data_IF_885276458715
#
_entry.id   IF_885276458715
#
_cell.length_a   1.000
_cell.length_b   1.000
_cell.length_c   1.000
_cell.angle_alpha   90.00
_cell.angle_beta   90.00
_cell.angle_gamma   90.00
#
_symmetry.space_group_name_H-M   'P 1'
#
loop_
_entity.id
_entity.type
_entity.pdbx_description
1 polymer ?
#
# COMPACT_ATOMS: atom_id res chain seq x y z
N UNK A 1 31.76 -10.80 5.71
CA UNK A 1 30.63 -10.32 5.55
C UNK A 1 29.90 -11.11 6.39
N UNK A 2 29.63 -10.46 7.69
CA UNK A 2 28.34 -10.46 8.41
C UNK A 2 27.21 -10.78 8.23
N UNK A 3 26.51 -12.09 8.48
CA UNK A 3 24.89 -12.33 8.19
C UNK A 3 24.24 -10.95 7.92
N UNK A 4 24.38 -10.16 9.01
CA UNK A 4 23.66 -9.05 9.21
C UNK A 4 24.02 -8.14 8.39
N UNK A 5 25.75 -7.55 7.81
CA UNK A 5 25.03 -6.62 6.74
C UNK A 5 24.86 -7.64 5.55
N UNK A 6 24.54 -9.10 5.01
CA UNK A 6 23.46 -9.53 3.77
C UNK A 6 22.68 -9.48 4.23
N UNK A 7 21.70 -9.31 5.21
CA UNK A 7 19.85 -8.99 5.15
C UNK A 7 19.85 -7.78 5.02
N UNK A 8 20.94 -6.59 5.60
CA UNK A 8 20.63 -5.26 5.61
C UNK A 8 20.60 -4.71 3.97
N UNK A 9 21.57 -5.61 3.07
CA UNK A 9 21.46 -5.30 2.16
C UNK A 9 20.52 -5.89 0.85
N UNK A 10 20.42 -6.99 1.43
CA UNK A 10 18.90 -7.30 0.72
C UNK A 10 17.56 -7.02 1.22
N UNK A 11 17.82 -6.38 2.36
CA UNK A 11 16.37 -5.58 2.42
C UNK A 11 16.31 -4.14 1.84
N UNK A 12 18.00 -3.48 1.81
CA UNK A 12 17.65 -1.93 0.88
C UNK A 12 17.54 -2.41 -0.70
N UNK A 13 18.16 -3.43 -0.99
CA UNK A 13 17.52 -4.23 -2.62
C UNK A 13 16.06 -4.27 -2.70
N UNK A 14 15.40 -5.58 -1.88
CA UNK A 14 14.30 -5.55 -1.93
C UNK A 14 13.08 -4.32 -1.82
N UNK A 15 13.56 -3.20 -0.94
CA UNK A 15 12.38 -2.27 -0.45
C UNK A 15 12.96 -1.11 -1.74
N UNK A 16 14.19 -1.27 -2.39
CA UNK A 16 14.37 -0.02 -3.68
C UNK A 16 13.83 -1.37 -4.82
N UNK A 17 13.59 -2.67 -5.10
CA UNK A 17 12.85 -3.13 -5.75
C UNK A 17 11.47 -2.67 -6.04
N UNK A 18 10.58 -2.63 -5.21
CA UNK A 18 9.54 -2.53 -4.12
C UNK A 18 8.71 -0.69 -4.59
N UNK A 19 9.60 -0.07 -4.57
CA UNK A 19 9.43 1.31 -4.68
C UNK A 19 9.62 1.36 -5.56
N UNK A 20 10.52 0.88 -6.95
CA UNK A 20 10.75 1.10 -8.41
C UNK A 20 9.75 0.20 -9.45
N UNK A 21 9.20 -0.59 -8.74
CA UNK A 21 7.78 -1.34 -9.18
C UNK A 21 6.68 -0.42 -8.99
N UNK A 22 6.37 0.34 -7.61
CA UNK A 22 5.33 1.52 -7.10
C UNK A 22 6.05 2.15 -8.52
N UNK A 23 6.93 2.93 -8.77
CA UNK A 23 7.19 3.92 -9.38
C UNK A 23 6.65 3.83 -11.05
N UNK A 24 7.13 2.37 -11.11
CA UNK A 24 7.16 2.48 -12.80
C UNK A 24 5.34 2.13 -12.75
N UNK A 25 4.77 2.14 -11.83
CA UNK A 25 3.08 2.25 -11.91
C UNK A 25 2.82 3.45 -11.72
N UNK A 26 3.66 4.82 -11.90
CA UNK A 26 2.97 6.48 -11.68
C UNK A 26 2.74 6.52 -10.01
N UNK A 27 2.85 5.52 -8.91
CA UNK A 27 2.67 5.29 -8.03
C UNK A 27 0.62 5.13 -7.28
N UNK A 28 0.44 4.10 -8.54
CA UNK A 28 -1.33 3.93 -8.70
C UNK A 28 -1.40 2.80 -9.10
N UNK A 29 -1.54 1.60 -8.18
CA UNK A 29 -2.12 0.59 -7.97
C UNK A 29 -3.76 0.57 -8.33
N UNK A 30 -4.54 1.16 -7.97
CA UNK A 30 -6.04 1.74 -8.64
C UNK A 30 -5.69 2.71 -9.57
N UNK A 31 -6.34 2.74 -10.82
CA UNK A 31 -7.13 3.92 -11.60
C UNK A 31 -7.64 3.14 -12.54
N UNK A 32 -8.41 4.27 -13.24
CA UNK A 32 -8.79 4.16 -14.13
C UNK A 32 -9.06 4.93 -15.68
N UNK A 33 -9.17 4.66 -17.01
CA UNK A 33 -8.89 5.33 -18.13
C UNK A 33 -10.04 5.20 -18.96
N UNK A 34 -10.05 6.02 -19.89
CA UNK A 34 -11.11 5.83 -21.47
C UNK A 34 -10.32 5.89 -22.45
N UNK A 35 -10.81 4.44 -23.28
CA UNK A 35 -10.14 3.78 -23.98
C UNK A 35 -10.53 4.57 -25.29
N UNK A 36 -10.28 3.99 -26.45
CA UNK A 36 -10.18 4.60 -28.08
C UNK A 36 -12.31 4.44 -28.49
N UNK A 37 -12.58 3.13 -27.71
CA UNK A 37 -14.17 3.05 -27.57
C UNK A 37 -14.68 3.42 -26.74
N UNK A 38 -14.34 4.59 -26.35
CA UNK A 38 -14.90 5.51 -25.35
C UNK A 38 -15.80 4.73 -24.50
N UNK A 39 -14.81 3.65 -23.73
CA UNK A 39 -15.44 2.67 -22.47
C UNK A 39 -14.51 3.19 -21.46
N UNK A 40 -14.91 3.02 -19.81
CA UNK A 40 -13.97 3.00 -18.85
C UNK A 40 -13.55 1.79 -18.41
N UNK A 41 -12.70 1.83 -18.90
CA UNK A 41 -11.49 0.60 -18.22
C UNK A 41 -10.79 0.93 -16.63
N UNK A 42 -10.93 -0.10 -15.79
CA UNK A 42 -10.31 -0.07 -14.21
C UNK A 42 -9.19 -0.96 -14.76
N UNK A 43 -7.80 -0.30 -14.15
CA UNK A 43 -7.09 -0.81 -13.58
C UNK A 43 -7.07 -1.53 -12.24
N UNK A 44 -6.72 -2.80 -11.48
CA UNK A 44 -6.63 -3.32 -10.31
C UNK A 44 -5.09 -4.40 -10.46
N UNK A 45 -4.37 -3.88 -9.59
CA UNK A 45 -2.91 -4.20 -9.62
C UNK A 45 -2.16 -4.64 -9.87
N UNK A 46 -0.98 -5.43 -10.13
CA UNK A 46 -0.39 -6.19 -10.85
C UNK A 46 -0.67 -7.03 -12.02
N UNK A 47 -1.01 -5.87 -13.44
CA UNK A 47 -0.90 -6.66 -14.65
C UNK A 47 -2.45 -7.06 -14.86
N UNK A 48 -3.46 -6.93 -14.40
CA UNK A 48 -4.58 -7.36 -14.40
C UNK A 48 -5.68 -6.27 -14.91
N UNK A 49 -5.76 -5.59 -16.49
CA UNK A 49 -6.91 -5.34 -16.38
C UNK A 49 -7.87 -5.62 -16.64
N UNK A 50 -8.45 -5.76 -15.41
CA UNK A 50 -10.02 -6.50 -16.29
C UNK A 50 -11.26 -5.96 -15.38
N UNK A 51 -11.57 -4.63 -15.66
CA UNK A 51 -13.25 -4.98 -16.18
C UNK A 51 -13.13 -3.65 -17.11
N UNK A 52 -13.56 -4.21 -18.31
CA UNK A 52 -14.36 -3.25 -19.21
C UNK A 52 -16.08 -3.56 -19.56
N UNK A 53 -16.31 -1.93 -19.05
CA UNK A 53 -18.06 -2.05 -18.62
C UNK A 53 -18.77 -0.93 -19.69
N UNK A 54 -19.56 -2.06 -20.59
CA UNK A 54 -20.18 -1.56 -22.10
C UNK A 54 -21.06 -0.22 -21.95
N UNK A 55 -20.87 0.58 -23.15
CA UNK A 55 -21.94 1.52 -23.28
C UNK A 55 -22.96 2.00 -23.15
N UNK A 56 -23.67 1.56 -22.05
CA UNK A 56 -24.94 1.68 -20.78
C UNK A 56 -25.15 2.23 -20.30
N UNK A 57 -24.18 2.47 -19.80
CA UNK A 57 -23.69 3.57 -18.10
C UNK A 57 -24.15 5.05 -18.95
N UNK A 58 -25.24 5.55 -18.13
CA UNK A 58 -25.35 7.11 -17.44
C UNK A 58 -24.85 7.43 -16.74
N UNK A 59 -23.40 8.04 -17.55
CA UNK A 59 -21.87 8.37 -16.64
C UNK A 59 -22.65 9.55 -15.81
N UNK A 60 -22.92 9.31 -14.45
CA UNK A 60 -22.80 10.01 -13.38
C UNK A 60 -21.56 11.05 -13.22
N UNK A 61 -20.89 11.98 -13.20
CA UNK A 61 -19.38 12.24 -13.45
C UNK A 61 -19.60 12.99 -12.00
N UNK A 62 -20.85 13.16 -11.05
CA UNK A 62 -20.14 13.22 -9.71
C UNK A 62 -20.12 11.80 -9.21
N UNK A 63 -20.21 10.57 -9.52
CA UNK A 63 -19.51 9.65 -8.85
C UNK A 63 -18.65 9.37 -9.39
N UNK A 64 -18.30 9.17 -10.81
CA UNK A 64 -16.80 9.28 -11.62
C UNK A 64 -15.35 10.54 -11.04
N UNK A 65 -15.75 11.61 -10.47
CA UNK A 65 -15.07 12.48 -9.19
C UNK A 65 -14.98 11.73 -8.23
N UNK A 66 -15.76 11.07 -7.56
CA UNK A 66 -15.99 10.11 -6.29
C UNK A 66 -14.94 9.15 -6.21
N UNK A 67 -14.56 8.52 -7.13
CA UNK A 67 -14.17 7.63 -7.42
C UNK A 67 -12.90 7.84 -7.74
N UNK A 68 -12.37 8.71 -8.43
CA UNK A 68 -11.29 9.29 -8.91
C UNK A 68 -10.51 9.51 -7.54
N UNK A 69 -11.60 10.51 -6.49
CA UNK A 69 -10.81 10.36 -4.60
C UNK A 69 -10.45 9.54 -4.04
N UNK A 70 -10.93 8.55 -4.07
CA UNK A 70 -11.36 7.11 -3.64
C UNK A 70 -9.67 6.59 -4.09
N UNK A 71 -9.86 6.16 -5.16
CA UNK A 71 -8.68 5.36 -5.74
C UNK A 71 -7.19 6.36 -5.54
N UNK A 72 -7.48 7.54 -5.27
CA UNK A 72 -6.28 8.49 -5.03
C UNK A 72 -5.97 8.58 -3.68
N UNK A 73 -6.69 7.98 -2.88
CA UNK A 73 -6.63 7.89 -1.65
C UNK A 73 -6.12 6.39 -1.35
N UNK A 74 -6.79 5.49 -1.77
CA UNK A 74 -6.15 4.36 -1.79
C UNK A 74 -4.60 4.10 -2.36
N UNK A 75 -4.19 4.47 -3.01
CA UNK A 75 -2.64 4.70 -3.66
C UNK A 75 -1.80 5.61 -3.08
N UNK A 76 -2.31 6.12 -1.85
CA UNK A 76 -1.42 7.43 -0.78
C UNK A 76 -1.17 6.44 0.35
N UNK A 77 -2.62 5.39 0.61
CA UNK A 77 -2.50 4.46 1.71
C UNK A 77 -1.31 3.34 1.56
N UNK A 78 -1.18 2.69 0.18
CA UNK A 78 -0.61 1.99 -0.02
C UNK A 78 0.84 2.36 0.26
N UNK A 79 1.16 3.54 -0.43
CA UNK A 79 2.55 4.07 -0.04
C UNK A 79 2.95 4.33 0.65
N UNK A 80 2.08 4.85 2.10
CA UNK A 80 2.18 4.89 3.53
C UNK A 80 2.70 3.66 3.97
N UNK A 81 2.11 2.97 3.62
CA UNK A 81 1.95 1.65 4.01
C UNK A 81 3.58 0.97 3.56
N UNK A 82 4.03 1.09 2.45
CA UNK A 82 5.41 0.33 2.77
C UNK A 82 6.48 1.37 3.18
N UNK A 83 6.39 2.90 3.36
CA UNK A 83 7.05 4.00 4.35
C UNK A 83 6.93 3.26 5.65
N UNK A 84 5.99 2.88 6.50
CA UNK A 84 5.76 2.56 7.73
C UNK A 84 6.36 0.82 8.10
N UNK A 85 6.42 0.05 6.53
CA UNK A 85 6.90 -1.16 6.51
C UNK A 85 8.41 -1.41 6.95
N UNK A 86 8.88 -0.36 6.12
CA UNK A 86 10.02 0.31 5.95
C UNK A 86 10.57 0.37 7.38
N UNK A 87 10.39 1.48 7.85
CA UNK A 87 10.78 1.63 9.40
C UNK A 87 10.87 0.96 10.37
N UNK A 88 9.74 0.15 10.48
CA UNK A 88 9.69 -0.92 11.17
C UNK A 88 10.96 -2.23 10.79
N UNK A 89 10.89 -2.25 10.00
CA UNK A 89 12.22 -3.32 9.64
C UNK A 89 13.38 -2.69 9.98
N UNK A 90 13.60 -1.67 9.87
CA UNK A 90 14.76 -0.48 10.05
C UNK A 90 15.19 -0.47 11.70
N UNK A 91 13.40 -0.40 12.09
CA UNK A 91 13.89 -0.40 13.99
C UNK A 91 14.15 -1.53 14.48
N UNK A 92 14.04 -2.97 13.89
CA UNK A 92 14.29 -4.48 13.95
C UNK A 92 15.22 -4.03 13.87
N UNK A 93 15.94 -4.09 12.96
CA UNK A 93 17.40 -4.01 12.68
C UNK A 93 18.82 -3.67 14.15
N UNK A 94 18.12 -2.04 13.91
CA UNK A 94 18.80 -1.62 15.19
C UNK A 94 18.93 -2.19 16.27
N UNK A 95 17.63 -2.52 16.67
CA UNK A 95 17.20 -2.97 18.11
C UNK A 95 17.95 -4.74 18.22
N UNK A 96 17.91 -5.45 16.94
CA UNK A 96 19.25 -7.03 16.84
C UNK A 96 20.50 -6.19 16.65
N UNK A 97 20.62 -5.01 16.73
CA UNK A 97 22.22 -4.72 16.78
C UNK A 97 23.33 -4.95 18.10
N UNK A 98 24.36 -5.21 17.72
CA UNK A 98 24.96 -5.88 18.86
C UNK A 98 25.87 -5.09 19.66
N UNK A 99 25.13 -3.47 19.13
CA UNK A 99 25.38 -1.91 20.30
C UNK A 99 24.14 -2.41 20.68
N UNK A 100 23.27 -2.66 20.90
CA UNK A 100 22.16 -2.98 22.02
C UNK A 100 21.92 -4.44 23.18
N UNK A 101 23.31 -5.35 22.70
CA UNK A 101 23.45 -6.32 23.58
C UNK A 101 23.94 -6.26 24.65
N UNK A 102 24.74 -4.86 25.33
CA UNK A 102 25.00 -4.80 26.12
C UNK A 102 23.62 -3.89 27.63
N UNK A 103 22.77 -3.61 26.73
CA UNK A 103 22.01 -3.43 27.57
C UNK A 103 20.33 -3.88 26.63
N UNK A 104 20.39 -5.26 27.58
CA UNK A 104 19.38 -6.65 27.55
C UNK A 104 18.07 -5.51 27.58
N UNK A 105 17.63 -4.88 28.81
CA UNK A 105 16.57 -4.52 29.54
C UNK A 105 16.09 -3.31 28.87
N UNK A 106 16.99 -2.20 28.28
CA UNK A 106 16.31 -0.80 27.38
C UNK A 106 15.72 -1.61 26.21
N UNK A 107 16.55 -2.84 25.45
CA UNK A 107 16.40 -3.36 24.20
C UNK A 107 15.07 -4.00 24.32
N UNK A 108 15.09 -4.90 24.94
CA UNK A 108 13.42 -5.88 25.51
C UNK A 108 12.35 -5.18 25.47
N UNK A 109 12.52 -3.94 26.28
CA UNK A 109 11.47 -2.71 26.19
C UNK A 109 10.84 -2.08 25.18
N UNK A 110 12.11 -1.28 24.08
CA UNK A 110 11.86 -0.75 23.00
C UNK A 110 11.39 -1.98 22.13
N UNK A 111 11.74 -3.23 22.25
CA UNK A 111 11.71 -3.97 20.87
C UNK A 111 9.63 -4.45 21.31
N UNK A 112 9.62 -4.52 22.64
CA UNK A 112 7.78 -4.82 23.03
C UNK A 112 7.05 -3.05 22.47
N UNK A 113 7.77 -2.08 22.72
CA UNK A 113 7.01 -1.24 21.96
C UNK A 113 6.89 -0.81 20.68
N UNK A 114 8.01 -1.48 20.00
CA UNK A 114 8.19 -1.48 18.48
C UNK A 114 6.76 -2.71 17.86
N UNK A 115 7.13 -3.66 18.57
CA UNK A 115 5.85 -4.67 18.34
C UNK A 115 4.83 -4.52 18.83
N UNK A 116 4.12 -3.39 19.75
CA UNK A 116 2.80 -3.20 20.24
C UNK A 116 2.40 -1.78 19.25
N UNK A 117 3.01 -1.10 18.66
CA UNK A 117 2.84 0.06 17.78
C UNK A 117 2.60 -0.67 16.53
N UNK A 118 3.49 -2.12 15.62
CA UNK A 118 3.23 -2.65 14.43
C UNK A 118 1.68 -3.19 14.64
N UNK A 119 1.48 -3.61 15.84
CA UNK A 119 0.34 -4.53 16.25
C UNK A 119 -1.08 -3.68 15.80
N UNK A 120 -0.98 -2.41 16.18
CA UNK A 120 -1.83 -1.34 16.59
C UNK A 120 -1.55 -0.48 14.59
N UNK A 121 -0.72 -0.82 14.11
CA UNK A 121 -0.97 0.07 12.97
C UNK A 121 -0.89 -0.88 11.58
N UNK A 122 -0.75 -2.56 11.99
CA UNK A 122 -1.48 -3.65 11.10
C UNK A 122 -3.23 -3.79 11.37
N UNK A 123 -3.53 -3.58 13.01
CA UNK A 123 -4.54 -3.34 12.49
C UNK A 123 -5.52 -2.85 11.91
N UNK A 124 -5.13 -0.95 12.40
CA UNK A 124 -5.84 -0.07 11.85
C UNK A 124 -5.46 -0.12 10.18
N UNK A 125 -4.47 -0.33 10.01
CA UNK A 125 -4.16 -0.59 8.10
C UNK A 125 -5.46 -1.65 7.59
N UNK A 126 -5.42 -2.48 8.34
CA UNK A 126 -6.55 -4.01 7.81
C UNK A 126 -7.82 -2.76 7.71
N UNK A 127 -7.97 -2.62 8.90
CA UNK A 127 -9.46 -1.70 8.82
C UNK A 127 -9.66 -0.50 7.77
N UNK A 128 -8.62 0.01 8.06
CA UNK A 128 -8.57 1.15 6.68
C UNK A 128 -8.77 0.42 5.06
N UNK A 129 -8.39 -0.70 4.84
CA UNK A 129 -8.69 -1.12 3.65
C UNK A 129 -9.56 -1.57 3.46
N UNK A 130 -9.98 -2.36 4.53
CA UNK A 130 -11.67 -3.18 4.58
C UNK A 130 -13.02 -1.93 4.14
N UNK A 131 -12.20 -0.47 5.15
CA UNK A 131 -13.38 0.12 4.64
C UNK A 131 -13.41 0.73 3.50
N UNK A 132 -12.23 0.73 2.66
CA UNK A 132 -12.16 1.43 1.73
C UNK A 132 -12.52 0.46 0.37
N UNK A 133 -12.25 -0.65 0.59
CA UNK A 133 -12.51 -1.99 -0.53
C UNK A 133 -13.53 -1.55 -0.57
N UNK A 134 -14.69 -1.54 0.52
CA UNK A 134 -16.57 -1.60 0.65
C UNK A 134 -17.10 -0.54 -0.21
N UNK A 135 -16.05 1.07 0.59
CA UNK A 135 -16.41 2.47 -0.08
C UNK A 135 -16.53 2.39 -2.00
N UNK A 136 -15.35 1.92 -2.40
CA UNK A 136 -14.91 1.25 -4.24
C UNK A 136 -15.75 0.77 -4.75
N UNK A 137 -16.45 -0.39 -3.35
CA UNK A 137 -17.75 -1.52 -4.24
C UNK A 137 -18.79 -0.56 -4.05
N UNK A 138 -19.24 0.00 -3.42
CA UNK A 138 -20.27 0.80 -3.18
C UNK A 138 -20.30 1.62 -4.03
N UNK A 139 -19.61 2.72 -4.53
CA UNK A 139 -18.72 3.72 -5.67
C UNK A 139 -19.19 2.89 -7.23
N UNK A 140 -18.26 1.37 -6.81
CA UNK A 140 -18.44 0.71 -8.50
C UNK A 140 -19.87 0.59 -8.78
N UNK A 141 -20.62 0.11 -7.66
CA UNK A 141 -22.16 0.13 -7.73
C UNK A 141 -22.97 0.91 -8.96
N UNK A 142 -22.85 2.44 -7.97
CA UNK A 142 -23.60 3.53 -7.93
C UNK A 142 -22.41 4.26 -9.80
N UNK A 143 -21.57 3.88 -10.04
CA UNK A 143 -21.06 4.22 -11.34
C UNK A 143 -21.35 3.59 -12.33
N UNK A 144 -21.83 1.90 -12.23
CA UNK A 144 -22.20 0.70 -13.22
C UNK A 144 -23.57 0.74 -13.42
N UNK A 145 -24.43 0.71 -12.50
CA UNK A 145 -26.05 0.52 -12.17
C UNK A 145 -26.25 1.73 -11.72
#
# INVERSE_FOLDING_TARGET
>A
MSKKLTWGIAFIISLGILLTIYAAMNFELLSYEWNEKEQLVLHEGFGNSITVTNHDVTIDYDSLEILEQQMGAFNRLIFIGILLASLFIATYWVLLSDKWQENEKKRKKYMLWTLSLNGITITAAVFIVLRYYHQMNETYHNVLF
#
